data_IF_470882998767
#
_entry.id   IF_470882998767
#
_cell.length_a   1.000
_cell.length_b   1.000
_cell.length_c   1.000
_cell.angle_alpha   90.00
_cell.angle_beta   90.00
_cell.angle_gamma   90.00
#
_symmetry.space_group_name_H-M   'P 1'
#
loop_
_entity.id
_entity.type
_entity.pdbx_description
1 polymer ?
#
# COMPACT_ATOMS: atom_id res chain seq x y z
N UNK A 1 4.52 31.93 -9.86
CA UNK A 1 3.07 31.54 -9.64
C UNK A 1 3.32 30.05 -10.52
N UNK A 2 3.23 29.40 -9.63
CA UNK A 2 3.47 28.10 -9.69
C UNK A 2 2.53 27.50 -10.86
N UNK A 3 2.97 27.00 -12.18
CA UNK A 3 2.05 26.19 -12.76
C UNK A 3 1.89 24.85 -12.13
N UNK A 4 0.71 24.70 -11.82
CA UNK A 4 0.19 23.13 -11.29
C UNK A 4 0.63 22.55 -12.47
N UNK A 5 1.86 21.25 -12.58
CA UNK A 5 2.22 20.25 -13.23
C UNK A 5 1.03 19.46 -12.85
N UNK A 6 -0.43 19.45 -13.43
CA UNK A 6 -1.08 18.22 -13.74
C UNK A 6 -0.89 17.77 -15.34
N UNK A 7 -0.04 16.55 -15.13
CA UNK A 7 0.73 15.54 -15.92
C UNK A 7 -0.58 15.51 -16.95
N UNK A 8 0.02 16.14 -18.61
CA UNK A 8 -1.17 15.58 -19.49
C UNK A 8 -2.26 14.40 -19.31
N UNK A 9 -3.07 14.18 -19.76
CA UNK A 9 -3.84 12.76 -19.64
C UNK A 9 -3.47 11.85 -20.66
N UNK A 10 -3.62 10.80 -20.23
CA UNK A 10 -3.19 9.60 -21.02
C UNK A 10 -3.76 9.77 -22.08
N UNK A 11 -3.25 9.43 -23.20
CA UNK A 11 -3.62 9.51 -24.32
C UNK A 11 -4.51 8.20 -24.78
N UNK A 12 -5.58 8.40 -25.63
CA UNK A 12 -6.63 6.89 -26.07
C UNK A 12 -5.96 5.62 -26.44
N UNK A 13 -4.89 5.63 -26.70
CA UNK A 13 -3.47 4.39 -27.23
C UNK A 13 -3.13 3.98 -25.97
N UNK A 14 -2.53 4.86 -25.36
CA UNK A 14 -1.92 4.80 -23.92
C UNK A 14 -3.22 4.03 -22.89
N UNK A 15 -4.48 4.54 -23.04
CA UNK A 15 -5.56 3.69 -22.02
C UNK A 15 -5.83 2.59 -22.85
N UNK A 16 -5.89 1.86 -24.08
CA UNK A 16 -5.89 1.15 -24.69
C UNK A 16 -4.72 -0.25 -24.07
N UNK A 17 -3.59 0.13 -24.42
CA UNK A 17 -2.66 -0.39 -23.92
C UNK A 17 -2.31 -1.21 -22.61
N UNK A 18 -3.20 -0.38 -21.20
CA UNK A 18 -2.98 -0.45 -19.91
C UNK A 18 -4.36 -1.75 -19.98
N UNK A 19 -5.46 -1.52 -20.42
CA UNK A 19 -6.07 -2.75 -20.67
C UNK A 19 -6.06 -3.97 -21.01
N UNK A 20 -5.22 -3.67 -21.76
CA UNK A 20 -5.08 -4.78 -22.96
C UNK A 20 -3.42 -5.55 -21.90
N UNK A 21 -3.17 -4.82 -20.83
CA UNK A 21 -2.28 -5.32 -19.84
C UNK A 21 -2.64 -6.58 -18.96
N UNK A 22 -1.84 -7.69 -18.59
CA UNK A 22 -1.99 -9.19 -18.10
C UNK A 22 -1.02 -8.75 -17.41
N UNK A 23 -1.01 -8.65 -16.08
CA UNK A 23 -0.38 -9.42 -14.48
C UNK A 23 0.79 -10.79 -14.87
N UNK A 24 2.10 -10.44 -14.92
CA UNK A 24 2.87 -11.98 -15.08
C UNK A 24 4.12 -11.91 -14.70
N UNK A 25 3.69 -12.12 -13.10
CA UNK A 25 5.03 -12.35 -12.66
C UNK A 25 4.67 -14.01 -11.44
N UNK A 26 6.04 -14.55 -11.76
CA UNK A 26 5.99 -15.81 -10.73
C UNK A 26 6.59 -15.01 -9.57
N UNK A 27 5.66 -15.44 -8.38
CA UNK A 27 6.99 -15.69 -6.83
C UNK A 27 7.94 -16.63 -6.78
N UNK A 28 9.15 -16.16 -6.57
CA UNK A 28 10.32 -16.87 -6.50
C UNK A 28 11.40 -16.42 -5.12
N UNK A 29 10.42 -15.83 -4.34
CA UNK A 29 11.20 -15.01 -2.98
C UNK A 29 11.26 -16.40 -2.15
N UNK A 30 12.70 -16.14 -1.29
CA UNK A 30 13.15 -17.35 -0.10
C UNK A 30 11.05 -17.33 0.91
N UNK A 31 11.41 -16.19 0.83
CA UNK A 31 10.29 -15.52 2.30
C UNK A 31 8.96 -15.59 1.84
N UNK A 32 8.78 -15.98 0.37
CA UNK A 32 7.27 -16.17 0.04
C UNK A 32 6.41 -17.41 0.52
N UNK A 33 7.14 -18.79 0.40
CA UNK A 33 6.13 -19.57 0.85
C UNK A 33 5.50 -19.55 2.10
N UNK A 34 6.27 -18.65 3.66
CA UNK A 34 5.80 -19.23 4.69
C UNK A 34 4.66 -17.70 4.43
N UNK A 35 5.02 -16.35 4.23
CA UNK A 35 4.20 -15.62 3.59
C UNK A 35 2.93 -15.91 3.03
N UNK A 36 3.12 -16.87 2.10
CA UNK A 36 1.76 -17.48 1.60
C UNK A 36 0.89 -17.96 2.28
N UNK A 37 0.96 -18.60 4.13
CA UNK A 37 0.32 -19.42 4.58
C UNK A 37 -0.26 -18.35 5.34
N UNK A 38 0.53 -17.35 5.80
CA UNK A 38 -0.48 -16.12 6.68
C UNK A 38 -1.26 -15.13 5.32
N UNK A 39 -1.16 -14.87 4.29
CA UNK A 39 -1.36 -13.78 3.45
C UNK A 39 -3.04 -14.67 2.91
N UNK A 40 -3.03 -15.98 2.95
CA UNK A 40 -4.32 -16.59 1.95
C UNK A 40 -4.84 -17.02 3.22
N UNK A 41 -4.74 -17.06 4.68
CA UNK A 41 -5.20 -17.34 5.28
C UNK A 41 -6.05 -15.95 5.86
N UNK A 42 -5.47 -14.56 5.92
CA UNK A 42 -6.10 -13.65 6.44
C UNK A 42 -7.10 -12.55 4.58
N UNK A 43 -6.91 -13.49 3.61
CA UNK A 43 -7.76 -12.91 2.85
C UNK A 43 -9.25 -13.46 2.90
N UNK A 44 -9.06 -14.87 3.13
CA UNK A 44 -10.02 -15.73 3.85
C UNK A 44 -11.28 -14.56 5.20
N UNK A 45 -10.32 -13.98 6.04
CA UNK A 45 -11.00 -13.32 6.95
C UNK A 45 -11.44 -12.30 6.39
N UNK A 46 -11.67 -11.86 4.70
CA UNK A 46 -11.78 -10.77 4.81
C UNK A 46 -13.28 -11.14 3.85
N UNK A 47 -14.35 -10.04 3.77
CA UNK A 47 -15.78 -10.35 2.94
C UNK A 47 -15.34 -10.01 1.68
N UNK A 48 -16.51 -11.04 0.81
CA UNK A 48 -16.35 -11.09 -0.79
C UNK A 48 -16.78 -9.39 -1.35
N UNK A 49 -17.46 -8.56 -0.10
CA UNK A 49 -17.96 -7.84 -0.41
C UNK A 49 -17.54 -6.21 -0.45
N UNK A 50 -15.93 -6.58 0.17
CA UNK A 50 -15.09 -5.60 0.13
C UNK A 50 -13.94 -5.39 -0.82
N UNK A 51 -14.36 -4.37 -1.52
CA UNK A 51 -13.07 -4.13 -2.98
C UNK A 51 -11.64 -4.32 -2.84
N UNK A 52 -10.70 -4.88 -3.51
CA UNK A 52 -9.36 -4.55 -3.24
C UNK A 52 -8.73 -3.14 -3.00
N UNK A 53 -8.88 -2.67 -4.09
CA UNK A 53 -8.54 -1.12 -3.42
C UNK A 53 -9.14 -0.63 -1.99
N UNK A 54 -9.96 -0.71 -1.73
CA UNK A 54 -10.42 -0.14 -0.21
C UNK A 54 -9.15 -0.69 0.76
N UNK A 55 -8.94 -2.27 0.44
CA UNK A 55 -8.00 -2.44 1.50
C UNK A 55 -6.66 -1.93 1.37
N UNK A 56 -6.17 -1.55 0.20
CA UNK A 56 -5.28 -0.74 0.17
C UNK A 56 -5.23 0.63 0.64
N UNK A 57 -6.46 1.37 0.33
CA UNK A 57 -6.77 2.57 0.98
C UNK A 57 -6.90 2.57 2.52
N UNK A 58 -7.29 1.61 2.44
CA UNK A 58 -7.13 1.31 4.49
C UNK A 58 -6.18 1.27 5.29
N UNK A 59 -5.19 0.37 4.90
CA UNK A 59 -3.53 0.03 4.75
C UNK A 59 -3.23 1.57 4.71
N UNK A 60 -3.15 2.20 3.88
CA UNK A 60 -1.99 3.44 3.49
C UNK A 60 -2.72 4.50 4.47
N UNK A 61 -3.78 4.70 4.77
CA UNK A 61 -4.50 5.65 5.88
C UNK A 61 -4.04 5.36 7.51
N UNK A 62 -4.23 4.09 7.45
CA UNK A 62 -3.59 3.67 8.95
C UNK A 62 -2.18 3.96 9.07
N UNK A 63 -1.29 3.63 8.09
CA UNK A 63 0.56 3.95 8.00
C UNK A 63 0.46 5.53 7.66
N UNK A 64 -0.02 6.84 7.58
CA UNK A 64 -0.18 7.63 7.06
C UNK A 64 -0.78 8.53 8.73
N UNK A 65 -1.91 7.77 9.24
CA UNK A 65 -2.10 8.37 10.77
C UNK A 65 -0.69 8.01 11.62
N UNK A 66 -0.05 6.49 11.50
CA UNK A 66 0.81 6.22 12.38
C UNK A 66 2.10 7.44 12.28
N UNK A 67 2.57 7.61 11.17
CA UNK A 67 3.19 8.24 10.80
C UNK A 67 3.10 9.87 11.11
N UNK A 68 2.19 10.54 11.12
CA UNK A 68 1.73 11.52 11.78
C UNK A 68 1.60 11.78 13.01
N UNK A 69 1.48 10.63 13.78
CA UNK A 69 1.34 10.77 15.21
C UNK A 69 2.99 10.74 15.97
N UNK A 70 3.85 10.14 15.01
CA UNK A 70 5.51 10.10 15.53
C UNK A 70 5.92 11.21 14.78
N UNK A 71 5.23 12.13 13.64
CA UNK A 71 5.86 13.62 13.56
C UNK A 71 5.45 14.50 14.36
N UNK A 72 4.19 14.23 14.67
CA UNK A 72 3.68 15.09 15.90
C UNK A 72 4.66 15.25 17.29
N UNK A 73 5.16 14.28 17.80
CA UNK A 73 5.92 13.92 18.72
C UNK A 73 7.09 14.32 18.31
N UNK A 74 7.66 14.23 17.09
CA UNK A 74 9.38 14.52 16.95
C UNK A 74 9.51 15.31 15.61
N UNK A 75 8.46 16.57 15.86
CA UNK A 75 8.84 17.60 14.66
C UNK A 75 9.76 17.80 13.94
N UNK A 76 10.90 18.20 14.56
CA UNK A 76 12.19 18.16 14.12
C UNK A 76 13.39 17.47 14.16
N UNK A 77 13.07 16.19 14.76
CA UNK A 77 14.13 15.24 14.35
C UNK A 77 14.60 14.98 15.77
N UNK A 78 14.72 16.10 16.68
CA UNK A 78 15.80 16.08 17.41
C UNK A 78 14.91 15.94 19.01
N UNK A 79 13.62 15.92 18.88
CA UNK A 79 12.98 15.23 20.65
C UNK A 79 13.02 13.84 19.98
N UNK A 80 13.01 13.11 21.41
CA UNK A 80 12.49 11.49 21.59
C UNK A 80 11.02 11.51 21.48
N UNK A 81 10.54 10.91 20.70
CA UNK A 81 8.95 10.20 21.07
C UNK A 81 8.95 9.44 21.59
N UNK A 82 8.12 8.61 22.59
CA UNK A 82 7.56 8.16 23.22
C UNK A 82 7.80 6.67 22.89
N UNK A 83 7.83 5.82 23.39
CA UNK A 83 8.10 4.42 22.83
C UNK A 83 7.15 4.06 22.18
N UNK A 84 5.35 3.98 22.57
CA UNK A 84 4.50 3.85 22.20
C UNK A 84 4.36 4.14 20.67
N UNK A 85 4.68 5.22 20.28
CA UNK A 85 4.43 5.81 18.94
C UNK A 85 5.09 4.85 18.17
N UNK A 86 6.93 4.60 18.49
CA UNK A 86 7.41 3.60 17.63
C UNK A 86 6.90 2.45 17.80
N UNK A 87 6.49 1.95 18.37
CA UNK A 87 5.25 0.79 18.47
C UNK A 87 4.06 0.91 17.36
N UNK A 88 3.19 1.64 17.66
CA UNK A 88 2.24 2.09 17.11
C UNK A 88 2.61 2.52 15.05
N UNK A 89 3.98 2.90 15.11
CA UNK A 89 4.43 3.31 13.20
C UNK A 89 4.77 1.70 13.18
N UNK A 90 5.65 0.91 13.46
CA UNK A 90 5.84 -0.30 13.36
C UNK A 90 4.53 -1.37 13.02
N UNK A 91 3.77 -1.61 13.80
CA UNK A 91 2.24 -1.97 13.81
C UNK A 91 1.70 -1.16 12.06
N UNK A 92 1.30 -0.27 12.17
CA UNK A 92 1.16 0.51 10.76
C UNK A 92 1.58 0.43 9.62
N UNK A 93 2.51 0.41 9.81
CA UNK A 93 3.65 -0.43 8.47
C UNK A 93 3.48 -1.74 8.23
N UNK A 94 3.00 -2.93 9.75
CA UNK A 94 2.70 -4.08 9.20
C UNK A 94 1.57 -4.24 8.76
N UNK A 95 0.41 -3.45 8.99
CA UNK A 95 -0.65 -3.48 8.80
C UNK A 95 -0.81 -3.00 7.11
N UNK A 96 -0.39 -2.02 7.03
CA UNK A 96 -0.27 -1.89 5.43
C UNK A 96 -0.08 -3.02 4.79
N UNK A 97 1.23 -3.35 4.91
CA UNK A 97 2.11 -4.42 4.05
C UNK A 97 1.11 -5.64 4.11
N UNK A 98 0.40 -6.08 5.42
CA UNK A 98 -0.46 -7.16 5.27
C UNK A 98 -1.57 -7.16 4.09
N UNK A 99 -1.96 -5.75 4.53
CA UNK A 99 -3.44 -5.12 3.28
C UNK A 99 -3.08 -5.37 1.71
N UNK A 100 -1.83 -4.75 1.69
CA UNK A 100 -1.07 -4.35 0.43
C UNK A 100 -1.00 -5.90 -0.28
N UNK A 101 -0.48 -6.82 0.45
CA UNK A 101 -0.29 -8.36 -0.31
C UNK A 101 -1.72 -9.27 -0.20
N UNK A 102 -2.91 -8.77 0.14
CA UNK A 102 -3.73 -9.37 -0.11
C UNK A 102 -4.88 -8.88 -1.02
N UNK A 103 -4.43 -7.55 -1.42
CA UNK A 103 -5.31 -7.00 -2.14
C UNK A 103 -5.93 -8.02 -3.92
N UNK A 104 -4.42 -8.02 -4.11
CA UNK A 104 -3.92 -9.04 -5.39
C UNK A 104 -4.79 -9.95 -5.35
N UNK A 105 -4.96 -10.68 -3.85
CA UNK A 105 -5.55 -11.94 -3.39
C UNK A 105 -7.24 -12.05 -3.47
N UNK A 106 -7.53 -11.07 -3.07
CA UNK A 106 -8.91 -11.00 -2.90
C UNK A 106 -9.48 -9.88 -4.22
N UNK A 107 -8.51 -9.55 -5.32
CA UNK A 107 -9.11 -8.92 -6.58
C UNK A 107 -9.00 -10.61 -7.37
N UNK A 108 -8.48 -11.72 -6.91
CA UNK A 108 -8.24 -12.93 -7.91
C UNK A 108 -9.19 -13.29 -7.26
N UNK A 109 -9.90 -13.79 -5.66
CA UNK A 109 -11.27 -14.24 -5.55
C UNK A 109 -12.33 -13.73 -5.85
N UNK A 110 -12.12 -12.27 -6.06
CA UNK A 110 -13.76 -11.49 -6.62
C UNK A 110 -13.65 -11.20 -8.21
N UNK A 111 -12.97 -11.56 -9.06
CA UNK A 111 -12.67 -11.40 -10.50
C UNK A 111 -13.07 -9.99 -10.97
N UNK A 112 -11.94 -9.36 -9.97
CA UNK A 112 -11.73 -7.76 -10.16
C UNK A 112 -10.42 -7.47 -10.19
N UNK A 113 -9.48 -8.41 -10.72
CA UNK A 113 -7.96 -8.21 -10.94
C UNK A 113 -8.04 -7.29 -12.35
N UNK A 114 -7.65 -5.96 -12.54
CA UNK A 114 -7.19 -4.99 -13.49
C UNK A 114 -6.23 -4.31 -13.27
N UNK A 115 -5.71 -3.93 -14.48
CA UNK A 115 -3.86 -2.82 -14.02
C UNK A 115 -4.12 -1.95 -14.25
N UNK A 116 -5.42 -1.54 -13.88
CA UNK A 116 -5.55 0.00 -13.17
C UNK A 116 -5.67 -0.20 -11.75
N UNK A 117 -6.11 -1.48 -10.94
CA UNK A 117 -5.81 -1.81 -9.22
C UNK A 117 -4.73 -2.00 -9.23
N UNK A 118 -3.44 -2.21 -10.00
CA UNK A 118 -2.62 -2.84 -9.79
C UNK A 118 -1.58 -1.47 -9.80
N UNK A 119 -1.75 -0.65 -11.09
CA UNK A 119 -1.50 0.66 -11.01
C UNK A 119 -1.82 1.72 -9.35
N UNK A 120 -2.87 1.67 -8.51
CA UNK A 120 -3.21 1.64 -8.02
C UNK A 120 -2.12 1.17 -6.42
N UNK A 121 -2.15 0.18 -6.36
CA UNK A 121 -1.36 -0.77 -5.57
C UNK A 121 0.11 0.04 -5.40
N UNK A 122 0.47 -0.30 -6.81
CA UNK A 122 2.04 0.47 -6.84
C UNK A 122 2.28 2.06 -6.24
N UNK A 123 1.02 2.55 -7.04
CA UNK A 123 0.84 3.98 -6.17
C UNK A 123 0.99 4.46 -4.69
N UNK A 124 0.13 3.73 -4.10
CA UNK A 124 -0.08 3.36 -2.75
C UNK A 124 1.52 3.16 -1.87
N UNK A 125 2.23 2.07 -2.70
CA UNK A 125 3.39 1.80 -2.28
C UNK A 125 4.51 3.06 -2.32
N UNK A 126 4.63 3.55 -3.51
CA UNK A 126 5.36 5.01 -3.13
C UNK A 126 4.94 5.99 -2.49
N UNK A 127 3.79 5.81 -2.14
CA UNK A 127 3.34 7.16 -1.03
C UNK A 127 3.95 6.35 0.32
N UNK A 128 3.55 5.02 0.74
CA UNK A 128 3.79 4.42 1.87
C UNK A 128 5.51 4.42 2.27
N UNK A 129 6.41 4.33 1.43
CA UNK A 129 7.72 4.15 1.26
C UNK A 129 7.95 5.75 1.42
N UNK A 130 7.53 6.68 0.69
CA UNK A 130 7.34 7.95 1.55
C UNK A 130 7.86 8.18 3.31
N UNK A 131 6.19 7.48 3.82
CA UNK A 131 5.76 7.69 5.32
C UNK A 131 6.98 6.78 5.71
N UNK A 132 7.46 5.59 5.56
CA UNK A 132 8.57 4.86 6.40
C UNK A 132 9.83 5.92 6.21
N UNK A 133 10.37 6.38 4.81
CA UNK A 133 11.67 7.09 4.73
C UNK A 133 11.33 8.31 6.03
N UNK A 134 10.34 9.06 6.35
CA UNK A 134 10.17 9.78 7.09
C UNK A 134 9.85 9.35 8.53
N UNK A 135 9.92 8.10 8.91
CA UNK A 135 10.22 7.13 10.06
C UNK A 135 11.30 6.94 10.37
N UNK A 136 11.72 6.69 9.72
CA UNK A 136 13.40 6.42 9.86
C UNK A 136 14.37 7.22 10.12
N UNK A 137 14.06 8.84 9.86
CA UNK A 137 15.02 9.86 10.35
C UNK A 137 14.07 10.59 11.67
N UNK A 138 13.02 10.15 12.50
CA UNK A 138 12.47 10.43 13.35
C UNK A 138 12.96 9.49 14.42
#
# INVERSE_FOLDING_TARGET
MAHLLCPEPLSPAQLKRLEEHKYSASGRSLFEPPCQIYWNWLVQQIPTWVAPNTLTIVGLLVNIVSTLVLVYFCPTATEEAPAWAFVLSALGLFIYQSLDAIDGKQARRTNSSSALGELFDHGCDAVSTGAYTIEEFL
#
